data_IF_238564430239
#
_entry.id   IF_238564430239
#
_cell.length_a   1.000
_cell.length_b   1.000
_cell.length_c   1.000
_cell.angle_alpha   90.00
_cell.angle_beta   90.00
_cell.angle_gamma   90.00
#
_symmetry.space_group_name_H-M   'P 1'
#
loop_
_entity.id
_entity.type
_entity.pdbx_description
1 polymer ?
#
# COMPACT_ATOMS: atom_id res chain seq x y z
N UNK A 1 -28.90 2.34 7.97
CA UNK A 1 -29.84 4.46 7.39
C UNK A 1 -27.92 4.69 6.79
N UNK A 2 -28.17 4.75 5.50
CA UNK A 2 -27.62 6.07 5.41
C UNK A 2 -27.60 7.19 4.45
N UNK A 3 -26.76 8.28 3.49
CA UNK A 3 -26.90 8.76 2.95
C UNK A 3 -26.39 8.92 1.41
N UNK A 4 -26.22 7.09 1.25
CA UNK A 4 -25.52 6.82 0.17
C UNK A 4 -26.88 7.06 -1.07
N UNK A 5 -26.10 6.35 -2.72
CA UNK A 5 -26.72 6.83 -3.86
C UNK A 5 -27.64 5.38 -3.67
N UNK A 6 -27.55 4.48 -3.29
CA UNK A 6 -28.26 3.58 -3.22
C UNK A 6 -29.28 2.78 -2.10
N UNK A 7 -29.82 1.92 -2.53
CA UNK A 7 -30.97 1.54 -1.44
C UNK A 7 -30.32 0.04 -1.64
N UNK A 8 -30.49 -0.97 -0.31
CA UNK A 8 -30.31 -2.54 -0.60
C UNK A 8 -31.44 -3.10 -0.92
N UNK A 9 -31.44 -3.90 -1.92
CA UNK A 9 -32.45 -4.84 -2.23
C UNK A 9 -32.24 -6.38 -1.83
N UNK A 10 -31.01 -7.13 -1.95
CA UNK A 10 -30.42 -8.36 -1.54
C UNK A 10 -29.31 -8.59 -1.64
N UNK A 11 -28.83 -10.21 -0.76
CA UNK A 11 -27.57 -10.02 -0.44
C UNK A 11 -27.56 -11.63 -0.47
N UNK A 12 -26.59 -12.26 -1.31
CA UNK A 12 -26.65 -13.82 -1.66
C UNK A 12 -25.11 -13.94 -0.88
N UNK A 13 -24.82 -14.30 0.39
CA UNK A 13 -23.40 -14.06 1.11
C UNK A 13 -22.55 -14.47 0.38
N UNK A 14 -21.20 -14.11 0.23
CA UNK A 14 -20.26 -14.43 -0.34
C UNK A 14 -20.59 -14.64 -2.18
N UNK A 15 -21.22 -14.38 -2.62
CA UNK A 15 -21.57 -14.42 -3.93
C UNK A 15 -21.91 -12.77 -4.85
N UNK A 16 -23.51 -12.37 -3.98
CA UNK A 16 -22.90 -10.90 -4.84
C UNK A 16 -24.21 -9.78 -3.77
N UNK A 17 -24.79 -8.84 -3.92
CA UNK A 17 -24.91 -8.14 -3.39
C UNK A 17 -25.90 -7.06 -4.74
N UNK A 18 -27.68 -6.70 -4.46
CA UNK A 18 -28.07 -5.89 -5.39
C UNK A 18 -28.35 -4.74 -4.86
N UNK A 19 -28.34 -3.92 -5.11
CA UNK A 19 -28.17 -2.43 -4.76
C UNK A 19 -29.03 -1.39 -5.88
N UNK A 20 -30.40 -0.93 -5.14
CA UNK A 20 -31.25 0.12 -6.25
C UNK A 20 -30.75 1.37 -6.49
N UNK A 21 -31.11 2.34 -7.01
CA UNK A 21 -30.58 3.58 -7.62
C UNK A 21 -31.77 4.15 -6.51
N UNK A 22 -31.17 5.10 -5.55
CA UNK A 22 -32.24 5.86 -4.16
C UNK A 22 -32.54 7.71 -5.32
N UNK A 23 -33.36 7.42 -5.61
CA UNK A 23 -34.35 8.78 -6.58
C UNK A 23 -34.29 10.25 -5.72
N UNK A 24 -34.26 9.74 -4.27
CA UNK A 24 -34.24 11.10 -3.11
C UNK A 24 -32.59 11.23 -2.98
N UNK A 25 -31.68 10.82 -3.54
CA UNK A 25 -30.50 11.32 -3.24
C UNK A 25 -30.02 12.56 -3.37
N UNK A 26 -29.38 13.49 -1.68
CA UNK A 26 -28.69 15.13 -2.10
C UNK A 26 -28.18 15.35 -3.25
N UNK A 27 -27.47 14.13 -3.60
CA UNK A 27 -26.64 14.85 -4.73
C UNK A 27 -27.29 15.14 -6.53
N UNK A 28 -28.69 14.44 -6.70
CA UNK A 28 -29.13 14.13 -7.66
C UNK A 28 -29.50 12.59 -7.46
N UNK A 29 -30.64 11.95 -8.40
CA UNK A 29 -30.68 10.81 -8.76
C UNK A 29 -29.94 10.35 -9.80
N UNK A 30 -29.13 8.72 -8.99
CA UNK A 30 -28.18 8.03 -9.83
C UNK A 30 -28.85 7.52 -11.58
N UNK A 31 -27.65 8.08 -12.26
CA UNK A 31 -28.27 7.51 -13.87
C UNK A 31 -28.09 6.00 -14.43
N UNK A 32 -28.11 5.04 -13.27
CA UNK A 32 -28.57 3.38 -12.95
C UNK A 32 -29.31 3.20 -12.51
N UNK A 33 -29.72 2.27 -12.88
CA UNK A 33 -31.77 2.07 -12.34
C UNK A 33 -30.82 0.66 -10.90
N UNK A 34 -29.86 -0.06 -10.87
CA UNK A 34 -29.65 -1.23 -10.48
C UNK A 34 -27.97 -0.95 -10.06
N UNK A 35 -27.01 -1.39 -9.03
CA UNK A 35 -25.83 -1.61 -8.99
C UNK A 35 -25.85 -3.14 -8.39
N UNK A 36 -24.74 -3.92 -9.20
CA UNK A 36 -25.01 -5.54 -8.40
C UNK A 36 -23.32 -5.97 -8.06
N UNK A 37 -22.61 -5.78 -7.11
CA UNK A 37 -21.46 -6.13 -6.64
C UNK A 37 -21.64 -7.61 -6.99
N UNK A 38 -20.40 -8.22 -7.15
CA UNK A 38 -20.21 -9.53 -7.66
C UNK A 38 -19.19 -10.15 -7.35
N UNK A 39 -18.93 -10.86 -6.44
CA UNK A 39 -17.67 -11.85 -5.48
C UNK A 39 -17.19 -12.59 -6.55
N UNK A 40 -16.22 -12.62 -7.42
CA UNK A 40 -15.70 -12.95 -8.14
C UNK A 40 -14.22 -13.67 -8.41
N UNK A 41 -13.37 -14.88 -8.55
CA UNK A 41 -12.11 -14.88 -8.20
C UNK A 41 -11.12 -13.86 -8.92
N UNK A 42 -9.68 -13.58 -8.75
CA UNK A 42 -8.97 -13.09 -9.54
C UNK A 42 -8.57 -13.57 -10.79
N UNK A 43 -8.43 -14.75 -11.00
CA UNK A 43 -8.34 -15.12 -12.07
C UNK A 43 -9.72 -15.25 -13.43
N UNK A 44 -10.96 -14.90 -12.72
CA UNK A 44 -11.70 -15.06 -13.72
C UNK A 44 -11.97 -13.52 -13.92
N UNK A 45 -11.83 -12.71 -13.54
CA UNK A 45 -12.32 -10.99 -13.36
C UNK A 45 -12.31 -10.47 -14.98
N UNK A 46 -11.05 -10.38 -15.43
CA UNK A 46 -11.12 -10.11 -17.14
C UNK A 46 -12.12 -11.03 -17.85
N UNK A 47 -11.90 -12.02 -18.33
CA UNK A 47 -12.58 -13.25 -18.80
C UNK A 47 -14.09 -12.53 -18.59
N UNK A 48 -14.49 -12.29 -17.54
CA UNK A 48 -16.25 -11.66 -17.13
C UNK A 48 -16.63 -10.56 -17.52
N UNK A 49 -15.65 -9.48 -17.33
CA UNK A 49 -15.74 -8.37 -17.98
C UNK A 49 -15.41 -8.46 -19.62
N UNK A 50 -14.95 -9.31 -20.03
CA UNK A 50 -15.13 -9.37 -21.62
C UNK A 50 -16.04 -10.22 -22.39
N UNK A 51 -16.37 -11.08 -21.48
CA UNK A 51 -17.50 -11.99 -22.14
C UNK A 51 -19.03 -11.09 -21.49
N UNK A 52 -18.77 -9.77 -21.14
CA UNK A 52 -19.90 -8.80 -20.67
C UNK A 52 -20.45 -9.12 -19.30
N UNK A 53 -20.12 -10.12 -18.85
CA UNK A 53 -20.80 -10.78 -17.54
C UNK A 53 -20.84 -9.47 -16.24
N UNK A 54 -19.65 -8.77 -16.16
CA UNK A 54 -19.62 -7.57 -15.49
C UNK A 54 -18.90 -6.07 -16.33
N UNK A 55 -19.90 -5.37 -15.87
CA UNK A 55 -19.25 -4.04 -16.21
C UNK A 55 -17.72 -3.44 -15.81
N UNK A 56 -17.21 -3.74 -14.85
CA UNK A 56 -16.02 -3.10 -14.40
C UNK A 56 -15.57 -4.07 -13.13
N UNK A 57 -14.10 -4.10 -13.38
CA UNK A 57 -13.32 -4.53 -12.19
C UNK A 57 -12.17 -3.53 -11.94
N UNK A 58 -12.75 -2.75 -10.24
CA UNK A 58 -11.48 -1.87 -10.03
C UNK A 58 -11.26 -2.35 -8.52
N UNK A 59 -10.93 -3.60 -7.87
CA UNK A 59 -10.19 -4.58 -6.81
C UNK A 59 -9.11 -4.32 -7.51
N UNK A 60 -8.00 -3.74 -8.10
CA UNK A 60 -6.92 -3.07 -8.28
C UNK A 60 -6.05 -4.61 -8.90
N UNK A 61 -6.35 -4.84 -10.13
CA UNK A 61 -5.69 -6.14 -11.07
C UNK A 61 -4.17 -6.08 -11.08
N UNK A 62 -3.64 -7.17 -11.44
CA UNK A 62 -2.55 -7.42 -10.74
C UNK A 62 -1.57 -6.38 -12.08
N UNK A 63 -0.47 -6.22 -12.41
CA UNK A 63 0.45 -5.38 -13.27
C UNK A 63 -0.27 -6.28 -14.95
N UNK A 64 -0.27 -7.77 -14.83
CA UNK A 64 -0.13 -8.61 -15.58
C UNK A 64 -1.39 -8.67 -16.49
N UNK A 65 -2.66 -8.95 -15.48
CA UNK A 65 -3.94 -8.85 -15.25
C UNK A 65 -4.15 -7.41 -16.24
N UNK A 66 -4.11 -6.12 -15.95
CA UNK A 66 -4.05 -4.90 -16.64
C UNK A 66 -3.37 -4.94 -18.21
N UNK A 67 -2.33 -5.44 -18.57
CA UNK A 67 -1.78 -5.69 -19.87
C UNK A 67 -2.16 -6.59 -20.31
N UNK A 68 -2.67 -7.91 -20.25
CA UNK A 68 -3.93 -8.97 -20.67
C UNK A 68 -4.73 -8.30 -20.92
N UNK A 69 -5.43 -7.56 -20.08
CA UNK A 69 -7.02 -6.69 -20.73
C UNK A 69 -6.52 -5.81 -21.51
N UNK A 70 -5.76 -5.10 -21.65
CA UNK A 70 -4.88 -4.10 -22.79
C UNK A 70 -4.98 -4.82 -24.06
N UNK A 71 -4.09 -5.89 -24.07
CA UNK A 71 -4.10 -6.95 -25.35
C UNK A 71 -5.26 -7.57 -25.89
N UNK A 72 -6.37 -7.60 -24.95
CA UNK A 72 -7.72 -7.68 -25.57
C UNK A 72 -8.84 -6.46 -25.77
N UNK A 73 -8.12 -5.57 -26.05
CA UNK A 73 -8.23 -4.41 -26.27
C UNK A 73 -9.68 -3.81 -25.47
N UNK A 74 -9.41 -4.08 -23.80
CA UNK A 74 -10.53 -3.45 -22.89
C UNK A 74 -10.10 -2.21 -22.95
N UNK A 75 -10.76 -1.74 -22.05
CA UNK A 75 -10.78 -0.06 -21.49
C UNK A 75 -9.99 -0.78 -20.23
N UNK A 76 -8.65 0.17 -20.11
CA UNK A 76 -7.96 -0.05 -18.90
C UNK A 76 -7.57 1.01 -18.49
N UNK A 77 -8.13 2.04 -17.37
CA UNK A 77 -7.68 3.12 -16.61
C UNK A 77 -7.27 2.66 -15.37
N UNK A 78 -6.04 3.77 -15.68
CA UNK A 78 -4.71 3.71 -14.58
C UNK A 78 -5.17 4.89 -13.94
N UNK A 79 -5.06 4.46 -12.26
CA UNK A 79 -4.64 6.00 -11.69
C UNK A 79 -3.74 6.88 -11.81
N UNK A 80 -4.06 8.78 -11.80
CA UNK A 80 -3.52 9.99 -11.73
C UNK A 80 -2.34 9.65 -10.86
N UNK A 81 -2.80 9.29 -9.57
CA UNK A 81 -1.46 9.59 -8.70
C UNK A 81 -1.31 7.78 -7.72
N UNK A 82 -0.70 7.50 -7.36
CA UNK A 82 -0.21 6.18 -6.72
C UNK A 82 -1.16 6.13 -5.58
N UNK A 83 -1.88 4.95 -6.02
CA UNK A 83 -3.26 4.61 -4.92
C UNK A 83 -2.89 3.36 -3.96
N UNK A 84 -1.71 2.80 -4.37
CA UNK A 84 -1.02 1.55 -3.15
C UNK A 84 0.34 1.96 -2.61
N UNK A 85 1.25 1.24 -1.54
CA UNK A 85 1.82 1.26 -1.12
C UNK A 85 2.49 0.14 -0.56
N UNK A 86 3.80 -0.30 -1.11
CA UNK A 86 4.54 -1.51 -0.44
C UNK A 86 5.24 -1.48 0.45
N UNK A 87 5.25 -1.91 1.92
CA UNK A 87 6.44 -2.15 2.81
C UNK A 87 7.13 -3.11 3.43
N UNK A 88 8.43 -2.77 3.74
CA UNK A 88 8.78 -3.66 4.22
C UNK A 88 9.32 -3.43 5.69
N UNK A 89 8.35 -3.98 6.31
CA UNK A 89 8.28 -4.11 8.25
C UNK A 89 9.25 -4.82 8.69
N UNK A 90 10.02 -4.00 10.19
CA UNK A 90 11.12 -4.20 10.63
C UNK A 90 10.23 -3.91 12.32
N UNK A 91 10.46 -5.51 12.84
CA UNK A 91 10.20 -5.55 14.21
C UNK A 91 11.18 -4.71 15.15
N UNK A 92 10.91 -3.33 15.71
CA UNK A 92 11.69 -2.42 16.07
C UNK A 92 12.38 -2.73 17.23
N UNK A 93 11.55 -3.92 18.17
CA UNK A 93 12.19 -4.21 19.75
C UNK A 93 13.00 -5.72 19.33
N UNK A 94 12.98 -6.30 17.84
CA UNK A 94 14.07 -7.49 17.59
C UNK A 94 15.20 -6.46 16.66
N UNK A 95 14.94 -5.78 15.96
CA UNK A 95 15.93 -4.85 15.83
C UNK A 95 15.82 -2.60 16.26
N UNK A 96 16.98 -3.23 17.36
CA UNK A 96 16.51 -1.73 17.60
C UNK A 96 17.31 -0.56 17.36
N UNK A 97 18.57 -1.01 16.69
CA UNK A 97 19.31 0.20 16.40
C UNK A 97 18.80 0.57 14.92
N UNK A 98 18.67 2.03 14.66
CA UNK A 98 18.19 2.21 13.40
C UNK A 98 19.09 2.48 12.50
N UNK A 99 20.41 2.29 12.75
CA UNK A 99 21.34 2.13 11.59
C UNK A 99 21.49 1.08 11.30
N UNK A 100 21.11 -0.47 11.98
CA UNK A 100 20.71 -2.04 10.87
C UNK A 100 19.54 -1.37 9.87
N UNK A 101 18.39 -0.82 10.62
CA UNK A 101 17.17 -0.68 9.76
C UNK A 101 17.38 0.20 8.33
N UNK A 102 18.20 1.52 8.40
CA UNK A 102 18.63 2.28 7.78
C UNK A 102 19.68 1.56 6.46
N UNK A 103 20.80 0.48 7.18
CA UNK A 103 21.07 0.00 6.25
C UNK A 103 20.36 -1.60 5.45
N UNK A 104 19.56 -2.06 6.48
CA UNK A 104 18.41 -2.56 5.34
C UNK A 104 17.74 -1.64 4.25
N UNK A 105 17.02 -0.43 4.03
CA UNK A 105 17.01 0.13 3.16
C UNK A 105 17.94 0.51 2.51
N UNK A 106 19.11 1.13 2.67
CA UNK A 106 19.91 1.21 1.44
C UNK A 106 20.80 0.10 0.65
N UNK A 107 20.19 -1.11 0.84
CA UNK A 107 20.85 -2.26 1.02
C UNK A 107 19.49 -2.65 -0.53
N UNK A 108 18.31 -2.77 -0.09
CA UNK A 108 17.08 -3.04 -1.38
C UNK A 108 16.86 -2.22 -2.50
N UNK A 109 17.02 -2.79 -3.19
CA UNK A 109 16.69 -2.59 -4.25
C UNK A 109 15.49 -2.41 -5.28
N UNK A 110 14.90 -1.37 -4.75
CA UNK A 110 13.43 -0.60 -4.82
C UNK A 110 13.22 -0.60 -7.07
N UNK A 111 14.27 -0.67 -7.41
CA UNK A 111 14.06 -0.59 -8.84
C UNK A 111 14.06 -2.03 -9.64
N UNK A 112 14.19 -2.77 -9.27
CA UNK A 112 14.71 -4.13 -9.30
C UNK A 112 13.63 -4.57 -9.24
N UNK A 113 12.36 -4.33 -7.61
CA UNK A 113 11.31 -4.50 -7.10
C UNK A 113 10.26 -4.05 -8.23
N UNK A 114 10.40 -2.83 -8.04
CA UNK A 114 9.52 -1.89 -9.16
C UNK A 114 9.46 -2.61 -10.49
N UNK A 115 10.22 -3.11 -11.30
CA UNK A 115 10.47 -4.04 -12.46
C UNK A 115 9.94 -5.08 -12.54
N UNK A 116 9.97 -5.96 -11.61
CA UNK A 116 9.97 -7.34 -11.01
C UNK A 116 8.20 -7.61 -11.41
N UNK A 117 7.78 -6.49 -10.17
CA UNK A 117 6.42 -6.77 -9.67
C UNK A 117 5.49 -6.15 -10.31
N UNK A 118 5.56 -4.75 -10.94
CA UNK A 118 4.88 -3.24 -11.07
C UNK A 118 5.28 -3.25 -12.90
N UNK A 119 6.25 -4.07 -13.22
CA UNK A 119 6.58 -3.83 -14.78
C UNK A 119 7.32 -2.38 -15.01
N UNK A 120 7.77 -1.78 -14.43
CA UNK A 120 7.95 -0.34 -13.62
C UNK A 120 6.58 0.71 -13.20
N UNK A 121 5.61 0.33 -13.14
CA UNK A 121 4.51 1.42 -13.18
C UNK A 121 4.44 1.93 -11.37
N UNK A 122 5.27 2.07 -11.18
CA UNK A 122 5.21 2.47 -9.65
C UNK A 122 6.47 3.32 -9.54
N UNK A 123 6.81 3.77 -8.62
CA UNK A 123 7.81 5.46 -7.69
C UNK A 123 8.39 4.35 -6.37
N UNK A 124 9.63 4.40 -6.42
CA UNK A 124 10.60 4.20 -5.19
C UNK A 124 9.99 5.49 -4.23
N UNK A 125 9.92 5.29 -3.25
CA UNK A 125 9.76 6.14 -2.15
C UNK A 125 10.42 5.88 -0.88
N UNK A 126 11.07 6.98 -0.26
CA UNK A 126 11.67 7.19 1.18
C UNK A 126 10.60 7.19 2.22
N UNK A 127 9.93 7.74 1.79
CA UNK A 127 8.44 8.08 2.85
C UNK A 127 7.13 7.50 2.60
N UNK A 128 6.34 7.21 3.36
CA UNK A 128 5.12 6.82 3.20
C UNK A 128 3.73 8.00 2.30
N UNK A 129 4.24 9.00 2.45
CA UNK A 129 3.65 10.15 1.20
C UNK A 129 3.77 10.02 -0.03
N UNK A 130 2.45 10.29 -0.49
CA UNK A 130 2.25 9.81 -1.96
C UNK A 130 3.69 10.63 -2.85
N UNK A 131 4.24 10.15 -3.51
CA UNK A 131 5.17 11.10 -4.49
C UNK A 131 4.61 12.31 -5.18
N UNK A 132 4.85 13.09 -5.08
CA UNK A 132 4.24 14.39 -6.21
C UNK A 132 2.99 14.87 -5.46
N UNK A 133 2.42 14.54 -4.48
CA UNK A 133 1.07 15.18 -3.66
C UNK A 133 1.81 16.20 -2.96
N UNK A 134 1.00 16.85 -1.97
CA UNK A 134 1.22 18.83 -1.66
C UNK A 134 2.17 18.58 -1.15
N UNK A 135 2.18 17.50 -0.06
CA UNK A 135 2.77 17.06 1.20
C UNK A 135 3.85 16.47 1.32
N UNK A 136 4.42 15.99 -0.58
CA UNK A 136 5.53 15.14 -0.67
C UNK A 136 6.80 15.99 -0.52
N UNK A 137 7.53 15.63 0.05
CA UNK A 137 9.26 16.46 0.62
C UNK A 137 10.19 16.42 -0.55
N UNK A 138 10.02 15.55 -1.13
CA UNK A 138 10.60 14.69 -2.15
C UNK A 138 11.98 14.34 -1.89
N UNK A 139 12.03 13.91 -0.71
CA UNK A 139 13.31 13.21 -0.23
C UNK A 139 13.64 12.03 -1.02
N UNK A 140 15.14 12.18 -1.06
CA UNK A 140 15.34 11.28 -2.28
C UNK A 140 15.75 9.72 -1.53
N UNK A 141 15.70 8.81 -2.11
CA UNK A 141 16.77 7.30 -2.33
C UNK A 141 17.37 6.84 -3.14
N UNK A 142 18.03 6.15 -2.42
CA UNK A 142 19.33 5.41 -3.76
C UNK A 142 19.62 4.13 -2.79
N UNK A 143 19.61 3.10 -3.74
CA UNK A 143 20.51 1.80 -3.27
C UNK A 143 22.15 2.17 -3.20
N UNK A 144 22.46 2.11 -1.86
CA UNK A 144 23.98 1.77 -1.66
C UNK A 144 24.47 1.07 -0.78
N UNK A 145 24.49 -0.10 -1.28
CA UNK A 145 25.24 -1.31 -0.53
C UNK A 145 26.68 -0.96 0.42
N UNK A 146 27.53 -0.22 -0.11
CA UNK A 146 28.47 0.28 0.49
C UNK A 146 28.73 0.85 1.59
N UNK A 147 27.54 1.74 1.75
CA UNK A 147 26.83 1.96 2.80
C UNK A 147 26.30 1.70 3.87
N UNK A 148 25.03 0.75 3.49
CA UNK A 148 24.81 -0.47 4.10
C UNK A 148 25.48 -1.63 5.18
N UNK A 149 26.83 -1.18 4.08
CA UNK A 149 28.13 -2.37 4.95
C UNK A 149 28.73 -1.69 5.96
N UNK A 150 28.80 -0.30 6.08
CA UNK A 150 29.69 0.60 6.71
C UNK A 150 28.60 0.88 7.76
N UNK A 151 27.11 1.19 7.66
CA UNK A 151 26.17 1.35 8.80
C UNK A 151 26.24 0.05 9.44
N UNK A 152 25.92 -1.19 9.10
CA UNK A 152 26.37 -2.45 9.89
C UNK A 152 27.59 -2.38 10.84
N UNK A 153 28.83 -2.40 10.27
CA UNK A 153 30.13 -2.28 11.38
C UNK A 153 29.98 -1.41 12.00
N UNK A 154 29.42 0.24 11.59
CA UNK A 154 29.28 0.85 12.93
C UNK A 154 28.19 0.61 14.27
N UNK A 155 27.29 0.00 13.67
CA UNK A 155 26.19 -0.49 14.75
C UNK A 155 26.61 -1.92 15.54
N UNK A 156 27.95 -2.14 14.80
CA UNK A 156 28.61 -3.45 15.65
C UNK A 156 27.47 -4.75 15.47
N UNK A 157 26.80 -5.20 14.33
CA UNK A 157 26.31 -6.20 13.63
C UNK A 157 27.15 -7.45 13.86
N UNK A 158 25.79 -8.40 14.71
CA UNK A 158 26.35 -9.46 15.26
C UNK A 158 26.39 -10.60 13.67
N UNK A 159 26.16 -10.58 12.74
CA UNK A 159 25.60 -11.67 11.74
C UNK A 159 24.57 -12.31 11.85
N UNK A 160 23.33 -12.26 13.38
CA UNK A 160 22.70 -12.99 13.75
C UNK A 160 21.26 -13.51 12.01
N UNK A 161 20.51 -14.32 12.20
CA UNK A 161 20.02 -14.67 11.33
C UNK A 161 18.62 -14.11 11.84
N UNK A 162 18.09 -13.37 10.37
CA UNK A 162 16.24 -12.58 10.96
C UNK A 162 15.86 -13.11 10.02
N UNK A 163 14.45 -14.24 11.04
CA UNK A 163 13.27 -14.40 10.55
C UNK A 163 12.55 -13.49 9.98
N UNK A 164 12.03 -13.52 8.24
CA UNK A 164 11.12 -13.02 7.53
C UNK A 164 9.76 -13.62 7.82
N UNK A 165 8.37 -13.24 7.76
CA UNK A 165 7.39 -13.33 7.68
C UNK A 165 6.73 -13.06 5.85
N UNK A 166 6.54 -13.86 4.85
CA UNK A 166 5.18 -13.56 4.10
C UNK A 166 4.25 -14.21 3.62
N UNK A 167 3.20 -13.72 2.62
CA UNK A 167 2.03 -14.48 2.22
C UNK A 167 2.54 -14.67 1.05
N UNK A 168 1.96 -15.98 0.50
CA UNK A 168 2.57 -16.63 -1.33
C UNK A 168 2.65 -15.28 -1.72
N UNK A 169 1.96 -14.75 -1.86
CA UNK A 169 1.81 -13.33 -3.01
C UNK A 169 2.87 -12.34 -2.83
N UNK A 170 3.77 -12.97 -1.86
CA UNK A 170 5.12 -11.78 -1.92
C UNK A 170 6.40 -12.23 -1.83
N UNK A 171 6.66 -13.93 -2.13
CA UNK A 171 7.49 -14.82 -2.25
C UNK A 171 8.49 -14.65 -2.96
N UNK A 172 7.89 -13.97 -4.52
CA UNK A 172 8.95 -13.90 -5.57
C UNK A 172 9.49 -11.88 -4.97
N UNK A 173 8.90 -11.39 -4.09
CA UNK A 173 9.63 -9.98 -3.88
C UNK A 173 10.91 -10.69 -2.40
N UNK A 174 9.96 -11.73 -1.61
CA UNK A 174 10.87 -12.07 -0.23
C UNK A 174 12.52 -12.58 -1.15
N UNK A 175 12.35 -13.09 -1.90
CA UNK A 175 13.40 -13.61 -2.95
C UNK A 175 14.57 -12.16 -3.09
N UNK A 176 14.26 -11.65 -3.46
CA UNK A 176 15.11 -10.14 -4.23
C UNK A 176 15.18 -9.97 -2.89
N UNK A 177 14.77 -9.29 -1.55
CA UNK A 177 15.24 -8.75 -0.43
C UNK A 177 16.10 -9.72 -0.02
N UNK A 178 15.47 -10.83 0.21
CA UNK A 178 16.96 -12.13 0.90
C UNK A 178 18.12 -11.61 -0.04
N UNK A 179 18.43 -11.64 -1.13
CA UNK A 179 19.58 -11.63 -2.23
C UNK A 179 20.48 -9.97 -1.87
N UNK A 180 19.07 -8.92 -2.16
CA UNK A 180 19.89 -8.08 -1.37
C UNK A 180 20.47 -7.48 -0.47
N UNK A 181 19.90 -7.98 1.11
CA UNK A 181 20.04 -8.22 2.49
C UNK A 181 21.49 -9.19 2.22
N UNK A 182 21.85 -10.23 1.69
CA UNK A 182 22.83 -11.02 1.67
C UNK A 182 23.88 -10.12 1.14
N UNK A 183 23.52 -9.93 0.18
CA UNK A 183 24.74 -8.43 -0.44
C UNK A 183 25.72 -7.51 0.47
N UNK A 184 24.62 -7.23 1.72
CA UNK A 184 25.12 -6.11 2.75
C UNK A 184 25.48 -7.16 3.90
N UNK A 185 25.48 -8.05 3.59
CA UNK A 185 25.94 -8.87 5.32
C UNK A 185 24.82 -9.36 6.19
N UNK A 186 23.94 -8.89 5.31
CA UNK A 186 22.30 -9.34 7.27
C UNK A 186 21.55 -10.73 6.12
N UNK A 187 21.83 -12.15 6.60
CA UNK A 187 21.48 -13.21 6.30
C UNK A 187 19.95 -13.26 7.26
N UNK A 188 18.84 -13.71 5.93
CA UNK A 188 17.45 -13.67 6.82
C UNK A 188 17.26 -15.37 6.32
N UNK A 189 16.37 -15.51 6.79
CA UNK A 189 15.31 -16.73 7.10
C UNK A 189 13.93 -16.49 6.37
N UNK A 190 13.20 -17.07 5.48
CA UNK A 190 12.17 -16.42 5.09
C UNK A 190 10.78 -17.53 5.12
N UNK A 191 9.62 -17.97 5.68
CA UNK A 191 8.58 -18.32 5.64
C UNK A 191 7.60 -17.44 5.13
N UNK A 192 6.97 -18.73 5.01
CA UNK A 192 5.35 -18.53 3.89
C UNK A 192 4.38 -18.80 4.93
N UNK A 193 3.69 -17.88 5.36
CA UNK A 193 1.98 -18.26 6.15
C UNK A 193 0.88 -17.65 5.80
N UNK A 194 -0.02 -17.74 6.17
CA UNK A 194 -1.55 -16.89 5.74
C UNK A 194 -1.25 -15.79 6.39
N UNK A 195 -2.13 -14.60 6.01
CA UNK A 195 -2.10 -13.40 6.27
C UNK A 195 -1.86 -12.88 7.68
N UNK A 196 -3.20 -13.66 8.53
CA UNK A 196 -3.49 -13.71 9.62
C UNK A 196 -2.17 -13.94 10.63
N UNK A 197 -1.80 -15.05 10.33
CA UNK A 197 -0.59 -15.70 10.97
C UNK A 197 0.55 -15.09 11.13
N UNK A 198 0.87 -14.07 9.59
CA UNK A 198 1.69 -13.07 9.78
C UNK A 198 1.87 -12.14 10.83
N UNK A 199 -0.06 -11.29 10.74
CA UNK A 199 0.42 -10.19 11.28
C UNK A 199 0.50 -10.48 12.71
N UNK A 200 -0.08 -11.58 13.43
CA UNK A 200 -0.01 -11.92 14.84
C UNK A 200 1.74 -12.23 14.79
N UNK A 201 1.89 -12.96 14.48
CA UNK A 201 3.72 -13.26 14.52
C UNK A 201 4.61 -11.61 14.83
N UNK A 202 4.13 -11.01 13.54
CA UNK A 202 4.64 -10.16 13.99
C UNK A 202 4.84 -8.87 15.02
N UNK A 203 3.06 -9.13 15.78
CA UNK A 203 3.02 -8.11 16.87
C UNK A 203 3.47 -8.99 18.16
N UNK A 204 3.53 -10.01 18.19
CA UNK A 204 4.18 -11.19 19.40
C UNK A 204 5.67 -10.81 19.08
N UNK A 205 6.17 -10.59 18.54
CA UNK A 205 7.25 -10.50 17.89
C UNK A 205 8.32 -12.23 17.76
N UNK A 206 7.94 -12.95 16.94
CA UNK A 206 7.78 -14.18 16.86
C UNK A 206 8.87 -13.86 15.67
N UNK A 207 8.18 -13.13 14.27
CA UNK A 207 9.47 -12.38 13.56
C UNK A 207 9.46 -11.60 13.64
N UNK A 208 11.07 -11.15 12.77
CA UNK A 208 11.76 -9.48 12.48
C UNK A 208 11.39 -9.15 11.84
N UNK A 209 10.64 -9.66 10.15
CA UNK A 209 10.46 -8.78 9.49
C UNK A 209 9.72 -9.73 8.44
N UNK A 210 9.28 -8.40 8.01
CA UNK A 210 7.94 -9.07 6.91
C UNK A 210 7.78 -7.82 5.69
N UNK A 211 6.77 -8.12 4.79
CA UNK A 211 6.04 -7.28 3.72
C UNK A 211 4.71 -7.53 3.60
N UNK A 212 4.05 -6.07 3.43
CA UNK A 212 3.06 -5.52 3.41
C UNK A 212 2.53 -4.90 2.60
N UNK A 213 1.27 -4.71 1.62
CA UNK A 213 0.89 -3.78 1.39
C UNK A 213 -0.25 -3.10 1.83
N UNK A 214 -0.89 -1.63 1.51
CA UNK A 214 -1.61 -1.35 1.60
C UNK A 214 -2.03 -0.37 0.75
N UNK A 215 -3.31 0.10 0.97
CA UNK A 215 -4.14 1.80 0.16
C UNK A 215 -3.38 2.62 0.39
N UNK A 216 -3.12 3.69 -0.36
CA UNK A 216 -1.93 4.78 -0.04
C UNK A 216 -3.26 6.07 -0.45
N UNK A 217 -3.19 6.82 0.66
CA UNK A 217 -3.80 8.25 0.46
C UNK A 217 -3.51 9.25 0.57
N UNK A 218 -3.75 10.35 0.08
CA UNK A 218 -2.92 11.82 -0.04
C UNK A 218 -3.06 12.42 1.27
N UNK A 219 -3.52 11.94 2.24
CA UNK A 219 -4.10 12.29 3.24
C UNK A 219 -2.55 11.94 4.23
N UNK A 220 -1.83 12.96 4.87
CA UNK A 220 -0.61 12.78 5.49
C UNK A 220 -0.36 12.00 6.39
N UNK A 221 -1.81 11.60 7.30
CA UNK A 221 -1.51 10.88 8.47
C UNK A 221 -2.38 9.57 8.50
N UNK A 222 -2.42 8.61 6.49
CA UNK A 222 -3.17 7.46 6.89
C UNK A 222 -2.37 6.68 6.97
N UNK A 223 -1.12 6.35 7.17
CA UNK A 223 -0.24 5.43 7.58
C UNK A 223 0.05 5.64 9.15
N UNK A 224 -1.11 6.51 10.04
CA UNK A 224 -0.31 6.63 11.23
C UNK A 224 -0.42 5.54 12.24
N UNK A 225 -1.23 4.25 11.80
CA UNK A 225 -1.30 3.34 12.60
C UNK A 225 0.18 2.74 12.62
N UNK A 226 0.58 2.75 11.90
CA UNK A 226 1.36 1.65 11.36
C UNK A 226 3.15 2.21 12.28
N UNK A 227 2.99 3.93 12.71
CA UNK A 227 4.01 4.09 13.32
C UNK A 227 3.70 5.07 14.75
N UNK A 228 2.46 4.68 15.21
CA UNK A 228 1.84 4.71 16.70
C UNK A 228 2.36 3.53 17.46
N UNK A 229 3.05 4.10 18.78
CA UNK A 229 3.47 3.36 19.83
C UNK A 229 1.98 2.61 20.13
N UNK A 230 1.27 3.70 20.47
CA UNK A 230 -0.17 3.34 21.45
C UNK A 230 -1.08 2.27 20.91
N UNK A 231 -0.98 1.97 19.46
CA UNK A 231 -1.26 0.87 18.80
C UNK A 231 -0.38 -0.32 18.86
N UNK A 232 -1.10 -1.10 18.79
CA UNK A 232 -0.03 -2.66 18.79
C UNK A 232 -0.05 -2.53 17.57
N UNK A 233 1.32 -2.31 16.82
CA UNK A 233 1.87 -1.77 15.70
C UNK A 233 2.61 -3.07 14.87
N UNK A 234 2.55 -3.85 13.50
CA UNK A 234 3.41 -4.55 13.53
C UNK A 234 4.36 -4.71 13.29
N UNK A 235 5.20 -3.25 13.76
CA UNK A 235 6.15 -2.60 13.89
C UNK A 235 7.33 -2.63 14.97
N UNK A 236 6.23 -2.69 16.19
CA UNK A 236 6.76 -2.41 17.29
C UNK A 236 7.09 -1.59 17.14
N UNK A 237 6.93 -0.42 17.68
CA UNK A 237 7.75 1.11 17.76
C UNK A 237 7.42 1.23 18.91
N UNK A 238 8.23 1.65 19.55
CA UNK A 238 8.23 2.20 20.86
C UNK A 238 8.02 4.42 21.10
N UNK A 239 9.08 4.53 20.13
CA UNK A 239 9.07 5.94 20.04
C UNK A 239 8.30 7.24 20.04
N UNK A 240 7.52 7.85 21.63
CA UNK A 240 6.32 8.55 21.63
C UNK A 240 6.60 9.72 20.88
N UNK A 241 7.85 10.38 20.37
CA UNK A 241 7.85 12.15 19.77
C UNK A 241 6.92 11.52 18.41
N UNK A 242 7.32 10.10 17.55
CA UNK A 242 6.40 9.76 16.36
C UNK A 242 4.89 10.30 16.41
N UNK A 243 4.23 9.64 18.04
CA UNK A 243 3.19 9.84 18.09
C UNK A 243 2.42 11.07 18.25
N UNK A 244 3.37 11.90 19.55
CA UNK A 244 3.34 13.05 19.52
C UNK A 244 2.97 14.45 18.32
N UNK A 245 3.71 13.96 17.24
CA UNK A 245 4.22 14.64 16.22
C UNK A 245 3.02 14.85 15.19
N UNK A 246 2.24 13.40 14.88
CA UNK A 246 1.22 12.44 14.59
C UNK A 246 -0.05 13.76 15.30
N UNK A 247 -0.29 13.49 16.41
CA UNK A 247 -1.05 14.53 17.25
C UNK A 247 -1.21 16.25 17.00
N UNK A 248 -0.38 16.22 17.01
CA UNK A 248 0.15 17.89 16.46
C UNK A 248 -0.47 17.92 15.02
N UNK A 249 0.00 17.54 14.03
CA UNK A 249 -0.50 17.52 12.60
C UNK A 249 -1.80 17.31 12.46
N UNK A 250 -2.67 16.60 13.23
CA UNK A 250 -3.96 16.51 13.24
C UNK A 250 -4.40 17.51 13.45
N UNK A 251 -4.21 18.07 14.58
CA UNK A 251 -4.99 19.50 15.24
C UNK A 251 -4.55 20.68 14.54
N UNK A 252 -3.40 20.53 13.81
CA UNK A 252 -2.91 21.83 13.02
C UNK A 252 -4.15 21.96 11.80
N UNK A 253 -4.56 22.98 12.20
CA UNK A 253 -5.91 24.15 11.10
C UNK A 253 -4.98 24.75 9.81
N UNK A 254 -3.99 25.39 10.27
CA UNK A 254 -3.47 25.86 8.93
C UNK A 254 -2.71 25.13 7.99
N UNK A 255 -2.92 25.34 6.88
CA UNK A 255 -2.34 24.55 5.50
C UNK A 255 -0.83 24.87 5.68
N UNK A 256 -0.39 25.80 5.91
CA UNK A 256 1.19 26.09 5.53
C UNK A 256 2.06 25.12 6.81
N UNK A 257 1.47 25.73 8.16
CA UNK A 257 2.19 25.25 9.24
C UNK A 257 2.20 23.12 9.10
N UNK A 258 0.93 22.89 8.56
CA UNK A 258 0.53 21.67 8.49
C UNK A 258 1.49 20.88 7.58
N UNK A 259 1.64 21.55 6.20
CA UNK A 259 3.26 21.15 5.60
C UNK A 259 4.40 21.16 6.20
N UNK A 260 4.58 22.54 6.97
CA UNK A 260 5.76 22.03 7.70
C UNK A 260 6.12 20.73 8.61
N UNK A 261 5.22 20.73 9.57
CA UNK A 261 5.30 19.47 10.50
C UNK A 261 4.99 17.98 9.77
N UNK A 262 4.27 17.94 8.76
CA UNK A 262 4.59 17.31 7.35
C UNK A 262 5.63 16.60 7.11
N UNK A 263 6.56 17.70 7.26
CA UNK A 263 7.70 17.66 6.59
C UNK A 263 8.67 17.38 7.92
N UNK A 264 8.59 17.70 8.82
CA UNK A 264 9.39 17.35 10.12
C UNK A 264 8.78 15.46 10.44
N UNK A 265 8.01 15.66 10.35
CA UNK A 265 7.65 13.86 10.66
C UNK A 265 8.17 12.59 9.27
N UNK A 266 8.06 13.62 7.97
CA UNK A 266 9.12 12.98 6.87
C UNK A 266 10.67 12.75 7.21
N UNK A 267 11.13 14.15 7.61
CA UNK A 267 12.30 13.29 7.84
C UNK A 267 12.59 12.40 9.15
N UNK A 268 11.85 12.80 10.64
CA UNK A 268 11.75 12.11 11.46
C UNK A 268 11.66 10.07 10.53
N UNK A 269 10.82 9.90 9.87
CA UNK A 269 10.32 9.19 9.73
C UNK A 269 11.86 8.25 8.67
N UNK A 270 12.42 9.12 7.82
CA UNK A 270 13.30 8.72 7.22
C UNK A 270 14.84 8.26 8.06
N UNK A 271 15.35 9.28 9.35
CA UNK A 271 15.95 9.00 10.20
C UNK A 271 16.09 8.21 10.55
N UNK A 272 14.46 7.72 11.96
CA UNK A 272 14.64 6.45 12.03
C UNK A 272 14.57 5.14 11.66
N UNK A 273 13.91 5.12 10.74
CA UNK A 273 13.53 4.28 10.09
C UNK A 273 13.03 3.03 10.30
N UNK A 274 11.59 3.23 11.00
CA UNK A 274 10.48 2.08 11.45
C UNK A 274 10.21 1.24 11.07
N UNK A 275 10.17 1.08 9.29
CA UNK A 275 10.01 0.87 8.46
C UNK A 275 10.59 0.83 7.52
N UNK A 276 10.56 0.22 6.39
CA UNK A 276 11.02 0.54 4.60
C UNK A 276 9.72 0.70 3.66
N UNK A 277 9.44 1.99 3.48
CA UNK A 277 8.55 2.21 2.25
C UNK A 277 9.13 1.66 1.03
N UNK A 278 9.04 0.46 0.69
CA UNK A 278 10.10 -0.15 -0.87
C UNK A 278 8.98 0.66 -1.96
N UNK A 279 8.02 0.84 -2.72
CA UNK A 279 7.32 1.76 -3.65
C UNK A 279 6.00 1.88 -3.43
N UNK A 280 5.27 3.64 -3.94
CA UNK A 280 3.90 3.46 -4.40
C UNK A 280 3.30 2.89 -5.87
N UNK A 281 2.36 2.22 -5.68
CA UNK A 281 1.94 1.78 -7.29
C UNK A 281 0.60 2.29 -7.88
N UNK A 282 0.47 2.47 -9.04
CA UNK A 282 -0.36 2.67 -9.51
C UNK A 282 -1.54 1.73 -9.35
N UNK A 283 -2.88 1.99 -9.12
CA UNK A 283 -3.76 1.12 -9.39
C UNK A 283 -4.31 1.01 -11.15
N UNK A 284 -5.11 0.22 -10.87
CA UNK A 284 -6.14 -0.02 -12.44
C UNK A 284 -7.11 -0.48 -12.14
N UNK A 285 -8.50 0.11 -13.48
CA UNK A 285 -9.33 -0.39 -13.19
C UNK A 285 -9.88 -0.75 -14.74
N UNK A 286 -10.50 -2.24 -14.98
CA UNK A 286 -10.33 -2.58 -16.46
C UNK A 286 -12.25 -2.54 -16.15
N UNK A 287 -12.89 -2.02 -17.46
CA UNK A 287 -14.27 -1.54 -17.83
C UNK A 287 -14.59 -2.06 -19.22
N UNK A 288 -16.02 -2.11 -19.21
CA UNK A 288 -16.63 -2.11 -20.52
C UNK A 288 -16.61 -0.82 -20.91
N UNK A 289 -16.86 -0.91 -22.15
CA UNK A 289 -17.07 0.49 -23.10
C UNK A 289 -18.46 0.97 -22.42
N UNK A 290 -19.57 -0.18 -22.00
CA UNK A 290 -20.93 0.28 -22.09
C UNK A 290 -21.05 1.35 -20.21
N UNK A 291 -19.93 1.15 -20.01
CA UNK A 291 -19.93 1.79 -18.62
C UNK A 291 -19.13 3.29 -18.67
N UNK A 292 -19.96 4.43 -19.24
CA UNK A 292 -19.66 5.94 -19.39
C UNK A 292 -19.57 6.81 -18.10
N UNK A 293 -18.88 7.79 -18.07
CA UNK A 293 -18.34 8.80 -16.85
C UNK A 293 -18.11 8.14 -15.52
N UNK A 294 -17.97 6.63 -15.59
CA UNK A 294 -17.53 5.79 -14.34
C UNK A 294 -16.10 6.28 -14.23
N UNK A 295 -15.51 6.73 -12.86
CA UNK A 295 -14.02 6.78 -11.92
C UNK A 295 -13.73 5.54 -11.24
N UNK A 296 -12.71 5.00 -11.05
CA UNK A 296 -12.70 4.34 -10.40
C UNK A 296 -11.98 4.72 -9.29
N UNK A 297 -10.76 5.64 -9.71
CA UNK A 297 -9.85 6.12 -8.60
C UNK A 297 -10.19 7.56 -7.93
N UNK A 298 -11.04 8.22 -8.48
CA UNK A 298 -11.58 9.65 -7.95
C UNK A 298 -12.46 9.73 -6.46
N UNK A 299 -12.40 8.80 -5.76
CA UNK A 299 -12.76 8.07 -4.57
C UNK A 299 -13.89 6.80 -4.50
N UNK A 300 -13.11 6.29 -5.63
CA UNK A 300 -13.80 4.59 -5.60
C UNK A 300 -15.00 4.87 -6.23
N UNK A 301 -15.73 4.19 -5.83
CA UNK A 301 -17.57 3.85 -6.37
C UNK A 301 -18.39 4.36 -5.73
N UNK A 302 -17.73 5.36 -4.51
CA UNK A 302 -18.01 6.03 -3.36
C UNK A 302 -18.71 7.60 -3.87
N UNK A 303 -17.76 8.10 -5.11
CA UNK A 303 -17.64 9.29 -5.10
C UNK A 303 -18.92 10.02 -6.35
N UNK A 304 -19.22 11.51 -6.23
CA UNK A 304 -19.98 12.17 -6.39
C UNK A 304 -20.01 12.08 -7.86
N UNK A 305 -18.68 11.86 -8.68
CA UNK A 305 -18.40 12.04 -10.08
C UNK A 305 -18.76 10.41 -10.60
N UNK A 306 -19.15 9.05 -10.25
CA UNK A 306 -19.23 8.12 -10.27
C UNK A 306 -20.71 7.51 -10.78
N UNK A 307 -21.18 8.52 -9.83
CA UNK A 307 -22.92 8.58 -9.71
C UNK A 307 -24.29 9.96 -11.14
N UNK A 308 -22.46 10.31 -11.36
CA UNK A 308 -23.58 11.90 -12.16
C UNK A 308 -23.00 11.52 -13.56
#
# INVERSE_FOLDING_TARGET
>A
IGSGPCTFISETAGTEMELGSFADYHLGTPKFGKLVLKVVSASNTITSVAAGEMDAFFQSPSMDDALAAKDLGMNVEEAANPTSVVVFLINNQNVPDKRIRQAMSYAIDKELLIEQNMRGNAVASATCIIPGSEYDKGIAWSRDVDKAKALLAEAGWDGRTLHMVVTAARESMAAVIQQNLADAGITIDVQTVELATMFSGLQDGTYDLGICGSNAMVYPLWMAGYYDYRNATYCQISDPKLAELQDTIAAEIDPAKKKELVNEYQDMLYDEMPLVILYHGYSFAVKSDRLQGFNAFEGGVNNEKSWN
#
